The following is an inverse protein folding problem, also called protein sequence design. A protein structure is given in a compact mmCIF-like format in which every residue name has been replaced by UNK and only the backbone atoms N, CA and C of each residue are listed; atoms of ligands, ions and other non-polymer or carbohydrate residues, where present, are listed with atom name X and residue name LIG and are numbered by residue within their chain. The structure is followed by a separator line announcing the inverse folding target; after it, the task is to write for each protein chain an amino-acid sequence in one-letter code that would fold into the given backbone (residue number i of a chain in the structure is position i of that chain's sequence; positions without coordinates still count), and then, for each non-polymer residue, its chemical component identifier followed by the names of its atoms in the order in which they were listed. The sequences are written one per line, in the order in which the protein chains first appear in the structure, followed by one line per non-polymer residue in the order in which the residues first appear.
data_IF_744587708097
#
_entry.id   IF_744587708097
#
_cell.length_a   1.000
_cell.length_b   1.000
_cell.length_c   1.000
_cell.angle_alpha   90.00
_cell.angle_beta   90.00
_cell.angle_gamma   90.00
#
_symmetry.space_group_name_H-M   'P 1'
#
loop_
_entity.id
_entity.type
_entity.pdbx_description
1 polymer ?
#
# COMPACT_ATOMS: atom_id res chain seq x y z
N UNK A 1 -8.95 -10.64 -11.97
CA UNK A 1 -8.66 -11.03 -10.56
C UNK A 1 -9.72 -10.05 -9.96
N UNK A 2 -10.97 -10.81 -9.58
CA UNK A 2 -11.91 -9.74 -8.80
C UNK A 2 -11.97 -9.87 -7.48
N UNK A 3 -10.23 -9.85 -6.81
CA UNK A 3 -10.01 -9.57 -5.72
C UNK A 3 -9.84 -7.66 -5.16
N UNK A 4 -10.98 -7.59 -3.59
CA UNK A 4 -10.70 -6.67 -3.53
C UNK A 4 -9.78 -6.19 -2.19
N UNK A 5 -9.16 -4.76 -1.90
CA UNK A 5 -7.96 -4.74 -0.78
C UNK A 5 -8.94 -3.90 -0.06
N UNK A 6 -8.17 -4.05 1.19
CA UNK A 6 -8.37 -3.46 2.12
C UNK A 6 -7.10 -3.40 3.05
N UNK A 7 -6.71 -2.03 3.87
CA UNK A 7 -5.62 -2.02 4.98
C UNK A 7 -6.20 -2.05 5.89
N UNK A 8 -5.51 -2.51 6.92
CA UNK A 8 -5.67 -2.64 8.39
C UNK A 8 -5.21 -1.56 9.10
N UNK A 9 -6.40 -1.42 9.75
CA UNK A 9 -5.75 0.28 10.17
C UNK A 9 -4.80 0.60 11.41
N UNK A 10 -4.90 -0.66 12.02
CA UNK A 10 -3.70 -0.87 13.00
C UNK A 10 -2.13 -0.65 12.56
N UNK A 11 -2.16 -1.18 11.31
CA UNK A 11 -0.70 -1.48 10.63
C UNK A 11 -0.27 -0.34 10.21
N UNK A 12 -1.27 0.66 10.18
CA UNK A 12 -0.56 1.81 8.93
C UNK A 12 -0.87 3.21 9.41
N UNK A 13 0.30 4.16 9.50
CA UNK A 13 -0.48 5.71 10.36
C UNK A 13 -0.25 6.54 8.81
N UNK A 14 -1.13 7.28 8.43
CA UNK A 14 -0.67 8.53 7.58
C UNK A 14 -1.06 9.84 8.32
N UNK A 15 -0.01 10.36 8.06
CA UNK A 15 0.24 11.74 8.49
C UNK A 15 0.81 12.94 7.69
N UNK A 16 0.35 13.87 6.87
CA UNK A 16 0.80 14.50 5.98
C UNK A 16 2.27 14.94 5.85
N UNK A 17 2.53 15.57 7.25
CA UNK A 17 3.71 16.79 7.35
C UNK A 17 4.60 15.61 7.55
N UNK A 18 4.23 14.43 8.79
CA UNK A 18 5.32 13.06 8.64
C UNK A 18 6.02 12.48 7.59
N UNK A 19 4.50 12.45 6.46
CA UNK A 19 5.01 11.48 5.65
C UNK A 19 5.80 12.28 4.33
N UNK A 20 5.25 13.68 4.25
CA UNK A 20 6.64 14.77 3.33
C UNK A 20 7.91 14.70 3.85
N UNK A 21 7.99 14.75 5.25
CA UNK A 21 9.26 14.92 6.10
C UNK A 21 10.16 13.93 5.77
N UNK A 22 9.68 12.73 5.57
CA UNK A 22 10.46 11.21 5.56
C UNK A 22 9.82 11.39 4.05
N UNK A 23 10.59 11.95 3.10
CA UNK A 23 10.16 11.47 1.66
C UNK A 23 9.64 10.55 1.25
N UNK A 24 7.86 10.46 1.77
CA UNK A 24 6.84 8.88 1.49
C UNK A 24 7.92 7.91 1.73
N UNK A 25 8.48 8.03 2.65
CA UNK A 25 9.57 6.21 3.04
C UNK A 25 8.37 6.60 4.36
N UNK A 26 7.77 5.21 5.05
CA UNK A 26 6.86 4.44 5.84
C UNK A 26 7.68 3.78 6.77
N UNK A 27 7.10 3.57 7.89
CA UNK A 27 7.38 2.45 8.61
C UNK A 27 5.68 1.80 8.66
N UNK A 28 5.31 0.55 8.40
CA UNK A 28 4.66 -0.19 8.83
C UNK A 28 4.77 -1.20 10.05
N UNK A 29 3.40 -1.53 11.07
CA UNK A 29 3.34 -2.47 11.93
C UNK A 29 2.85 -3.47 11.36
N UNK A 30 3.72 -4.69 11.60
CA UNK A 30 2.67 -5.53 11.68
C UNK A 30 1.50 -6.10 12.31
N UNK A 31 0.79 -7.47 12.33
CA UNK A 31 -0.13 -7.56 13.45
C UNK A 31 0.56 -8.46 15.10
N UNK A 32 1.88 -9.10 14.12
CA UNK A 32 3.14 -9.77 14.82
C UNK A 32 3.26 -8.60 15.81
N UNK A 33 3.85 -7.40 15.75
CA UNK A 33 4.67 -6.64 16.42
C UNK A 33 5.52 -5.89 15.48
N UNK A 34 6.32 -6.63 14.52
CA UNK A 34 6.99 -6.45 13.65
C UNK A 34 7.12 -5.06 13.05
N UNK A 35 8.34 -4.31 12.71
CA UNK A 35 8.01 -3.23 11.87
C UNK A 35 8.69 -3.30 10.53
N UNK A 36 8.28 -2.81 9.13
CA UNK A 36 8.81 -3.10 8.02
C UNK A 36 8.69 -1.85 7.42
N UNK A 37 9.83 -1.60 7.01
CA UNK A 37 10.48 -0.39 6.54
C UNK A 37 9.67 -0.57 5.24
N UNK A 38 8.68 0.23 4.38
CA UNK A 38 8.46 0.51 3.54
C UNK A 38 8.70 1.77 2.59
N UNK A 39 9.52 1.93 1.10
CA UNK A 39 9.85 2.69 0.44
C UNK A 39 8.89 3.63 -0.35
N UNK A 40 8.91 4.56 -0.87
CA UNK A 40 8.08 5.62 -1.97
C UNK A 40 7.06 4.45 -2.32
N UNK A 41 7.51 3.98 -3.26
CA UNK A 41 6.52 3.10 -3.90
C UNK A 41 5.37 2.68 -3.06
N UNK A 42 5.97 1.26 -2.06
CA UNK A 42 5.17 0.73 -1.33
C UNK A 42 3.89 1.78 -0.29
N UNK A 43 4.34 2.64 0.21
CA UNK A 43 4.04 4.06 0.49
C UNK A 43 2.60 4.16 -0.29
N UNK A 44 2.49 4.80 -1.86
CA UNK A 44 1.53 4.98 -2.04
C UNK A 44 0.57 3.62 -2.54
N UNK A 45 0.95 2.96 -3.09
CA UNK A 45 0.24 1.47 -3.33
C UNK A 45 -0.55 1.64 -1.34
N UNK A 46 0.02 1.71 -0.40
CA UNK A 46 -0.89 1.64 0.55
C UNK A 46 -1.63 2.63 0.86
N UNK A 47 -1.22 4.11 0.53
CA UNK A 47 -1.90 5.26 0.46
C UNK A 47 -3.29 4.74 -0.19
N UNK A 48 -3.29 4.60 -1.91
CA UNK A 48 -4.07 4.53 -2.67
C UNK A 48 -4.82 3.13 -1.83
N UNK A 49 -5.25 2.36 -1.33
CA UNK A 49 -5.95 1.35 -0.94
C UNK A 49 -6.59 2.05 0.66
N UNK A 50 -6.08 2.70 1.23
CA UNK A 50 -6.70 3.38 2.29
C UNK A 50 -7.09 4.51 1.67
N UNK A 51 -7.24 5.04 0.90
CA UNK A 51 -8.07 6.07 0.51
C UNK A 51 -9.47 5.37 -0.27
N UNK A 52 -9.57 4.32 -0.60
CA UNK A 52 -10.46 3.63 -1.68
C UNK A 52 -10.21 1.95 -0.97
N UNK A 53 -11.05 2.27 0.26
CA UNK A 53 -11.04 0.57 0.68
C UNK A 53 -11.85 -0.28 -0.56
N UNK A 54 -11.75 -1.46 -0.49
CA UNK A 54 -12.24 -2.25 -1.39
C UNK A 54 -11.66 -2.00 -2.95
N UNK A 55 -10.64 -1.26 -3.04
CA UNK A 55 -10.00 -1.27 -5.00
C UNK A 55 -9.20 -2.57 -5.56
N UNK A 56 -9.57 -2.73 -6.25
CA UNK A 56 -8.94 -3.93 -7.42
C UNK A 56 -7.23 -3.67 -7.01
N UNK A 57 -6.16 -4.46 -7.50
CA UNK A 57 -5.10 -4.41 -8.29
C UNK A 57 -4.74 -3.30 -9.32
N UNK A 58 -5.51 -3.19 -10.11
CA UNK A 58 -5.69 -2.51 -11.38
C UNK A 58 -6.39 -1.11 -11.01
N UNK A 59 -7.00 -0.99 -10.32
CA UNK A 59 -7.56 0.36 -9.73
C UNK A 59 -6.20 1.01 -8.72
N UNK A 60 -5.84 0.11 -7.72
CA UNK A 60 -4.17 0.66 -7.41
C UNK A 60 -3.55 1.07 -8.45
N UNK A 61 -3.35 0.46 -9.57
CA UNK A 61 -2.14 0.25 -10.59
C UNK A 61 -2.21 1.99 -11.36
N UNK A 62 -3.49 2.57 -11.32
CA UNK A 62 -4.14 3.24 -12.61
C UNK A 62 -4.11 4.18 -11.73
N UNK A 63 -4.14 4.30 -9.77
CA UNK A 63 -3.84 5.28 -8.98
C UNK A 63 -2.48 5.86 -9.30
N UNK A 64 -1.75 5.01 -8.80
CA UNK A 64 -0.46 5.08 -9.02
C UNK A 64 0.07 5.64 -9.80
N UNK A 65 -0.09 5.09 -11.04
CA UNK A 65 0.39 5.72 -12.02
C UNK A 65 0.16 7.79 -12.14
N UNK A 66 -1.27 7.63 -11.62
CA UNK A 66 -1.57 9.33 -11.83
C UNK A 66 -1.00 10.15 -10.72
N UNK A 67 0.02 9.59 -9.82
CA UNK A 67 0.48 10.27 -9.03
C UNK A 67 1.82 10.36 -9.01
N UNK A 68 2.43 9.09 -9.24
CA UNK A 68 4.31 8.97 -9.50
C UNK A 68 4.90 9.69 -10.75
N UNK A 69 3.93 9.83 -11.43
CA UNK A 69 4.68 10.02 -12.90
C UNK A 69 5.17 9.01 -13.22
N UNK A 70 5.40 7.75 -12.99
CA UNK A 70 6.03 6.40 -13.27
C UNK A 70 5.48 5.60 -13.93
N UNK A 71 6.16 5.46 -14.90
CA UNK A 71 5.90 4.49 -16.82
C UNK A 71 6.69 3.12 -15.46
N UNK A 72 7.10 3.33 -14.60
CA UNK A 72 7.99 2.39 -14.14
C UNK A 72 7.44 1.09 -13.45
N UNK A 73 6.20 1.62 -12.24
CA UNK A 73 5.93 0.48 -11.26
C UNK A 73 5.03 -0.86 -12.52
N UNK A 74 5.32 -1.66 -12.54
CA UNK A 74 4.33 -3.08 -13.55
C UNK A 74 3.43 -3.58 -12.38
N UNK A 75 2.59 -3.79 -12.74
CA UNK A 75 1.73 -4.57 -12.37
C UNK A 75 1.69 -6.05 -11.73
N UNK A 76 3.17 -7.20 -11.64
CA UNK A 76 3.84 -7.79 -11.00
C UNK A 76 4.22 -7.17 -10.02
N UNK A 77 5.31 -5.74 -10.10
CA UNK A 77 5.82 -4.96 -8.57
C UNK A 77 4.79 -5.00 -7.86
N UNK A 78 3.51 -4.20 -8.33
CA UNK A 78 2.12 -4.20 -7.62
C UNK A 78 1.59 -5.50 -6.56
N UNK A 79 1.04 -6.49 -7.18
CA UNK A 79 0.95 -7.65 -7.01
C UNK A 79 2.12 -7.84 -6.17
N UNK A 80 3.18 -7.90 -6.34
CA UNK A 80 4.10 -9.03 -5.42
C UNK A 80 4.55 -8.32 -4.10
N UNK A 81 4.31 -6.68 -3.66
CA UNK A 81 4.20 -6.09 -2.97
C UNK A 81 2.38 -6.37 -1.96
N UNK A 82 1.59 -6.07 -2.33
CA UNK A 82 0.50 -6.26 -2.06
C UNK A 82 0.34 -7.80 -1.39
N UNK A 83 0.87 -9.13 -1.81
CA UNK A 83 1.09 -10.34 -1.77
C UNK A 83 1.92 -10.45 -0.52
N UNK A 84 2.88 -10.01 -0.21
CA UNK A 84 4.08 -9.96 0.72
C UNK A 84 3.12 -8.70 2.63
N UNK A 85 2.46 -7.80 1.73
CA UNK A 85 1.93 -7.03 3.00
C UNK A 85 0.28 -7.89 3.26
N UNK A 86 0.06 -8.85 2.19
CA UNK A 86 -1.10 -9.30 2.81
C UNK A 86 -0.26 -10.64 4.13
N UNK A 87 0.25 -11.70 3.49
CA UNK A 87 1.00 -12.54 4.34
C UNK A 87 1.59 -11.51 5.92
N UNK A 88 1.70 -10.37 6.14
CA UNK A 88 2.18 -9.39 7.18
C UNK A 88 0.94 -8.92 7.59
N UNK A 89 -0.56 -9.95 7.35
CA UNK A 89 -1.69 -9.19 7.71
C UNK A 89 -1.76 -7.69 7.30
N UNK A 90 -0.88 -6.89 6.98
CA UNK A 90 -1.31 -5.58 6.83
C UNK A 90 -2.60 -5.24 5.66
N UNK A 91 -2.87 -5.93 4.75
CA UNK A 91 -3.36 -5.68 3.45
C UNK A 91 -4.31 -6.84 4.23
N UNK A 92 -5.70 -6.96 3.30
CA UNK A 92 -7.10 -7.88 3.69
C UNK A 92 -7.65 -8.40 2.82
N UNK A 93 -7.91 -9.24 2.58
CA UNK A 93 -9.20 -9.33 1.16
C UNK A 93 -10.80 -9.76 1.85
N UNK A 94 -11.43 -8.89 1.75
CA UNK A 94 -13.03 -9.02 2.35
C UNK A 94 -14.04 -8.99 1.27
N UNK A 95 -14.55 -10.77 0.82
CA UNK A 95 -15.30 -11.34 0.37
C UNK A 95 -16.98 -10.01 0.02
#
# INVERSE_FOLDING_TARGET
MNQKYWLNQYCVFFHPKLDQQNNFNTIVRNPGGDFIKVNKSGYFILKAINDNPGISLEGVAKQIRATLDTSQMSLKNIEQFVSSMMIGGVIEINE
#
